data_IF_025867972701
#
_entry.id   IF_025867972701
#
_cell.length_a   1.000
_cell.length_b   1.000
_cell.length_c   1.000
_cell.angle_alpha   90.00
_cell.angle_beta   90.00
_cell.angle_gamma   90.00
#
_symmetry.space_group_name_H-M   'P 1'
#
loop_
_entity.id
_entity.type
_entity.pdbx_description
1 polymer ?
#
# COMPACT_ATOMS: atom_id res chain seq x y z
N UNK A 1 -34.50 41.78 -16.73
CA UNK A 1 -33.37 41.09 -17.35
C UNK A 1 -32.25 40.73 -16.43
N UNK A 2 -32.16 40.87 -15.25
CA UNK A 2 -31.08 40.77 -14.19
C UNK A 2 -31.37 38.97 -13.75
N UNK A 3 -32.59 38.65 -13.42
CA UNK A 3 -32.51 36.84 -12.90
C UNK A 3 -32.66 36.46 -13.65
N UNK A 4 -33.23 36.75 -15.42
CA UNK A 4 -32.70 35.41 -16.24
C UNK A 4 -31.00 35.10 -16.43
N UNK A 5 -30.27 36.16 -16.63
CA UNK A 5 -29.30 36.17 -16.57
C UNK A 5 -28.70 35.47 -15.28
N UNK A 6 -28.69 35.77 -14.50
CA UNK A 6 -28.29 35.41 -12.80
C UNK A 6 -28.44 33.60 -13.11
N UNK A 7 -29.62 33.47 -13.58
CA UNK A 7 -30.30 31.79 -13.39
C UNK A 7 -29.36 31.14 -14.55
N UNK A 8 -29.43 31.54 -15.46
CA UNK A 8 -28.46 31.19 -16.73
C UNK A 8 -27.15 31.03 -16.60
N UNK A 9 -26.07 31.78 -16.18
CA UNK A 9 -24.69 31.76 -15.30
C UNK A 9 -24.44 30.68 -14.25
N UNK A 10 -25.91 30.45 -13.27
CA UNK A 10 -25.89 29.48 -12.13
C UNK A 10 -26.04 28.08 -12.94
N UNK A 11 -26.47 27.70 -14.14
CA UNK A 11 -27.22 26.59 -14.69
C UNK A 11 -25.66 26.44 -15.34
N UNK A 12 -25.21 27.32 -16.34
CA UNK A 12 -24.24 26.97 -16.59
C UNK A 12 -22.86 26.16 -15.89
N UNK A 13 -22.92 26.69 -14.90
CA UNK A 13 -21.62 27.22 -13.28
C UNK A 13 -22.14 25.11 -13.68
N UNK A 14 -23.26 24.82 -13.21
CA UNK A 14 -23.88 23.93 -12.50
C UNK A 14 -23.60 22.51 -13.68
N UNK A 15 -23.46 22.81 -14.79
CA UNK A 15 -23.38 21.99 -16.00
C UNK A 15 -21.89 21.78 -16.21
N UNK A 16 -20.87 22.97 -16.42
CA UNK A 16 -19.85 22.45 -16.37
C UNK A 16 -19.11 21.69 -14.83
N UNK A 17 -19.56 21.94 -13.86
CA UNK A 17 -19.48 21.19 -12.83
C UNK A 17 -19.54 19.26 -12.73
N UNK A 18 -21.17 19.02 -13.10
CA UNK A 18 -21.46 17.45 -13.77
C UNK A 18 -20.42 17.21 -14.63
N UNK A 19 -20.25 17.92 -16.00
CA UNK A 19 -18.99 17.77 -16.78
C UNK A 19 -18.11 17.67 -16.30
N UNK A 20 -17.27 18.07 -15.44
CA UNK A 20 -15.95 18.05 -14.42
C UNK A 20 -15.61 16.54 -13.99
N UNK A 21 -17.10 16.58 -13.18
CA UNK A 21 -17.33 15.23 -12.14
C UNK A 21 -17.40 14.14 -13.26
N UNK A 22 -17.94 14.13 -14.18
CA UNK A 22 -18.29 12.93 -15.52
C UNK A 22 -16.99 12.67 -16.26
N UNK A 23 -16.11 13.62 -16.25
CA UNK A 23 -15.02 13.60 -17.11
C UNK A 23 -13.95 12.37 -15.90
N UNK A 24 -13.43 13.55 -14.77
CA UNK A 24 -12.54 12.80 -13.62
C UNK A 24 -13.04 11.47 -13.34
N UNK A 25 -14.38 10.89 -12.91
CA UNK A 25 -15.10 9.56 -12.16
C UNK A 25 -15.04 8.78 -13.30
N UNK A 26 -15.58 9.19 -14.52
CA UNK A 26 -16.42 8.17 -15.38
C UNK A 26 -15.27 8.05 -17.17
N UNK A 27 -15.02 9.41 -17.24
CA UNK A 27 -14.17 8.96 -18.48
C UNK A 27 -12.64 8.76 -18.26
N UNK A 28 -12.16 9.71 -17.84
CA UNK A 28 -10.64 9.38 -17.87
C UNK A 28 -10.20 7.88 -17.55
N UNK A 29 -10.81 7.61 -16.13
CA UNK A 29 -10.27 5.71 -15.49
C UNK A 29 -10.80 4.78 -17.11
N UNK A 30 -12.04 5.12 -17.58
CA UNK A 30 -12.55 4.75 -19.24
C UNK A 30 -11.39 4.56 -20.30
N UNK A 31 -10.66 5.69 -20.57
CA UNK A 31 -10.03 5.85 -21.28
C UNK A 31 -8.60 5.26 -21.31
N UNK A 32 -8.08 5.74 -19.72
CA UNK A 32 -7.12 4.64 -19.67
C UNK A 32 -7.08 3.36 -20.01
N UNK A 33 -7.90 2.64 -19.57
CA UNK A 33 -8.45 0.97 -19.38
C UNK A 33 -8.32 0.68 -20.85
N UNK A 34 -9.31 2.05 -21.86
CA UNK A 34 -9.24 1.41 -23.43
C UNK A 34 -7.87 1.70 -23.94
N UNK A 35 -7.25 2.14 -23.62
CA UNK A 35 -5.61 2.57 -24.06
C UNK A 35 -5.12 1.23 -23.89
N UNK A 36 -4.99 0.35 -22.42
CA UNK A 36 -4.26 -0.99 -21.67
C UNK A 36 -5.06 -2.00 -22.78
N UNK A 37 -6.73 -1.91 -22.64
CA UNK A 37 -7.20 -2.70 -23.52
C UNK A 37 -6.69 -3.36 -25.12
N UNK A 38 -6.78 -1.82 -25.73
CA UNK A 38 -5.84 -1.78 -27.07
C UNK A 38 -4.37 -2.22 -27.51
N UNK A 39 -3.58 -2.09 -25.94
CA UNK A 39 -2.05 -2.94 -25.80
C UNK A 39 -2.43 -4.64 -25.50
N UNK A 40 -3.67 -4.98 -25.77
CA UNK A 40 -3.69 -6.53 -24.95
C UNK A 40 -4.08 -6.83 -23.72
N UNK A 41 -3.84 -5.62 -22.43
CA UNK A 41 -4.18 -5.98 -21.09
C UNK A 41 -5.51 -6.29 -21.18
N UNK A 42 -6.18 -7.29 -20.44
CA UNK A 42 -7.41 -7.41 -19.91
C UNK A 42 -7.38 -7.61 -18.23
N UNK A 43 -8.80 -7.80 -17.73
CA UNK A 43 -8.64 -7.57 -16.23
C UNK A 43 -10.19 -7.67 -15.76
N UNK A 44 -10.64 -7.47 -14.79
CA UNK A 44 -12.06 -7.77 -14.04
C UNK A 44 -12.87 -6.48 -14.46
N UNK A 45 -14.34 -6.18 -15.16
CA UNK A 45 -14.69 -5.03 -15.47
C UNK A 45 -15.03 -4.40 -14.10
N UNK A 46 -14.66 -3.23 -14.78
CA UNK A 46 -15.32 -2.22 -13.12
C UNK A 46 -16.44 -1.49 -13.65
N UNK A 47 -17.20 -1.67 -14.94
CA UNK A 47 -18.36 -0.69 -15.31
C UNK A 47 -19.05 -0.77 -15.04
N UNK A 48 -19.71 -1.87 -14.16
CA UNK A 48 -20.40 -1.76 -13.18
C UNK A 48 -20.45 -0.70 -12.07
N UNK A 49 -19.56 -0.54 -11.01
CA UNK A 49 -19.40 0.21 -10.52
C UNK A 49 -18.18 1.32 -10.78
N UNK A 50 -18.53 2.96 -11.27
CA UNK A 50 -17.21 3.40 -12.08
C UNK A 50 -16.46 4.01 -10.45
N UNK A 51 -17.44 4.14 -9.45
CA UNK A 51 -16.96 5.10 -8.40
C UNK A 51 -15.89 4.40 -7.26
N UNK A 52 -16.15 2.79 -7.13
CA UNK A 52 -16.14 1.87 -6.38
C UNK A 52 -14.51 1.15 -7.00
N UNK A 53 -14.90 0.97 -8.78
CA UNK A 53 -13.96 -0.02 -9.44
C UNK A 53 -14.16 -1.35 -9.08
N UNK A 54 -12.87 -2.25 -8.62
CA UNK A 54 -13.37 -3.55 -8.67
C UNK A 54 -13.53 -3.87 -6.55
N UNK A 55 -13.75 -2.77 -5.63
CA UNK A 55 -13.72 -2.71 -4.53
C UNK A 55 -14.67 -3.69 -3.89
N UNK A 56 -16.01 -3.76 -4.59
CA UNK A 56 -17.08 -4.62 -4.35
C UNK A 56 -16.49 -6.27 -4.42
N UNK A 57 -16.28 -6.68 -5.96
CA UNK A 57 -15.71 -7.77 -6.16
C UNK A 57 -14.41 -8.07 -5.46
N UNK A 58 -13.44 -7.41 -5.13
CA UNK A 58 -12.32 -7.98 -4.18
C UNK A 58 -13.13 -8.14 -2.80
N UNK A 59 -13.97 -7.45 -1.90
CA UNK A 59 -14.69 -7.59 -0.79
C UNK A 59 -15.72 -8.92 -0.86
N UNK A 60 -16.32 -9.30 -2.08
CA UNK A 60 -16.87 -10.59 -2.59
C UNK A 60 -15.98 -11.70 -2.18
N UNK A 61 -14.86 -11.43 -3.08
CA UNK A 61 -13.95 -12.83 -2.94
C UNK A 61 -13.55 -12.93 -1.87
N UNK A 62 -12.82 -11.77 -0.88
CA UNK A 62 -12.48 -12.05 0.05
C UNK A 62 -13.33 -13.10 1.16
N UNK A 63 -14.27 -12.74 1.23
CA UNK A 63 -15.39 -12.86 2.29
C UNK A 63 -15.92 -14.45 1.46
N UNK A 64 -16.18 -14.55 0.58
CA UNK A 64 -16.50 -16.41 0.06
C UNK A 64 -15.13 -16.87 0.38
N UNK A 65 -13.72 -16.84 0.15
CA UNK A 65 -12.52 -17.16 0.52
C UNK A 65 -12.31 -17.55 1.94
N UNK A 66 -12.71 -16.95 2.75
CA UNK A 66 -12.83 -16.59 4.07
C UNK A 66 -13.88 -17.99 4.87
N UNK A 67 -14.51 -18.27 4.41
CA UNK A 67 -15.86 -18.83 4.46
C UNK A 67 -15.45 -20.57 4.33
N UNK A 68 -14.52 -20.42 2.70
CA UNK A 68 -14.23 -21.85 2.03
C UNK A 68 -13.38 -22.54 2.67
N UNK A 69 -11.87 -21.75 3.37
CA UNK A 69 -11.17 -22.11 4.20
C UNK A 69 -11.52 -22.00 5.95
N UNK A 70 -10.63 -23.60 5.95
CA UNK A 70 -10.85 -23.49 7.93
C UNK A 70 -10.00 -22.35 8.17
N UNK A 71 -10.79 -21.61 9.26
CA UNK A 71 -9.83 -20.96 10.23
C UNK A 71 -8.74 -21.41 10.59
N UNK A 72 -7.54 -21.27 11.12
CA UNK A 72 -6.51 -21.94 11.54
C UNK A 72 -6.96 -21.88 12.91
N UNK A 73 -7.32 -22.82 13.08
CA UNK A 73 -8.00 -23.14 14.53
C UNK A 73 -6.84 -23.53 15.28
N UNK A 74 -6.06 -22.75 16.40
CA UNK A 74 -5.28 -22.60 17.65
C UNK A 74 -5.96 -23.50 18.73
N UNK A 75 -7.13 -24.50 18.62
CA UNK A 75 -7.15 -25.30 19.39
C UNK A 75 -5.82 -26.51 19.48
N UNK A 76 -5.30 -25.88 20.76
CA UNK A 76 -4.04 -26.95 20.86
C UNK A 76 -4.70 -27.92 21.39
N UNK A 77 -5.30 -29.29 20.50
CA UNK A 77 -6.05 -30.07 20.53
C UNK A 77 -5.93 -31.12 19.94
N UNK A 78 -5.55 -30.65 18.53
CA UNK A 78 -5.07 -31.57 17.45
C UNK A 78 -3.41 -31.70 17.33
N UNK A 79 -2.70 -33.22 17.59
CA UNK A 79 -1.64 -34.17 17.90
C UNK A 79 -0.82 -34.06 16.46
N UNK A 80 -0.95 -33.69 15.36
CA UNK A 80 -0.39 -33.03 14.42
C UNK A 80 0.26 -31.82 14.22
N UNK A 81 1.13 -31.63 13.83
CA UNK A 81 2.02 -30.29 13.17
C UNK A 81 1.48 -29.62 12.78
N UNK A 82 0.73 -28.35 13.29
CA UNK A 82 -0.10 -27.82 11.43
C UNK A 82 1.17 -27.43 11.02
N UNK A 83 0.89 -28.14 9.15
CA UNK A 83 1.48 -28.27 8.68
C UNK A 83 2.27 -26.43 7.90
N UNK A 84 3.39 -25.88 7.82
CA UNK A 84 3.69 -24.75 7.72
C UNK A 84 3.09 -24.21 6.02
N UNK A 85 1.65 -23.57 5.92
CA UNK A 85 1.42 -23.37 4.25
C UNK A 85 1.93 -22.34 4.15
N UNK A 86 2.84 -22.07 2.89
CA UNK A 86 3.53 -20.70 2.36
C UNK A 86 2.18 -20.53 1.57
N UNK A 87 1.34 -20.80 1.35
CA UNK A 87 0.27 -20.43 0.56
C UNK A 87 -0.78 -19.04 0.70
N UNK A 88 0.23 -17.88 1.79
CA UNK A 88 -0.10 -16.88 2.42
C UNK A 88 -1.26 -15.71 1.16
N UNK A 89 -0.30 -15.85 0.37
CA UNK A 89 -0.69 -14.86 -0.98
C UNK A 89 -2.46 -15.17 -1.54
N UNK A 90 -2.72 -16.27 -1.37
CA UNK A 90 -3.91 -16.61 -1.70
C UNK A 90 -4.89 -16.44 -0.15
N UNK A 91 -4.70 -16.47 0.70
CA UNK A 91 -5.44 -15.86 1.86
C UNK A 91 -5.61 -14.67 2.11
N UNK A 92 -4.79 -13.83 1.72
CA UNK A 92 -4.95 -12.14 2.20
C UNK A 92 -4.50 -11.46 1.05
N UNK A 93 -5.00 -12.28 -0.60
CA UNK A 93 -5.06 -11.53 -1.74
C UNK A 93 -5.83 -12.47 -2.77
N UNK A 94 -6.86 -12.91 -2.66
CA UNK A 94 -7.09 -14.30 -3.26
C UNK A 94 -7.73 -13.91 -4.74
N UNK A 95 -8.18 -12.31 -4.60
CA UNK A 95 -8.76 -11.28 -5.60
C UNK A 95 -7.38 -11.97 -7.18
N UNK A 96 -5.66 -11.44 -6.72
CA UNK A 96 -5.41 -11.30 -7.05
C UNK A 96 -4.72 -12.31 -7.77
N UNK A 97 -4.95 -13.75 -7.50
CA UNK A 97 -5.01 -15.03 -7.30
C UNK A 97 -6.05 -15.36 -9.11
N UNK A 98 -6.84 -15.04 -8.64
CA UNK A 98 -8.09 -15.61 -9.11
C UNK A 98 -8.11 -14.77 -10.45
N UNK A 99 -7.58 -13.59 -10.48
CA UNK A 99 -7.21 -12.79 -11.63
C UNK A 99 -6.83 -13.04 -12.56
N UNK A 100 -5.33 -13.52 -12.20
CA UNK A 100 -3.79 -13.67 -12.82
C UNK A 100 -4.45 -15.33 -13.61
N UNK A 101 -5.34 -15.82 -12.64
CA UNK A 101 -5.68 -17.63 -13.66
C UNK A 101 -6.47 -16.50 -14.70
N UNK A 102 -7.31 -16.12 -14.62
CA UNK A 102 -8.81 -15.45 -15.71
C UNK A 102 -7.86 -14.76 -16.42
N UNK A 103 -7.05 -13.65 -16.89
CA UNK A 103 -6.78 -12.89 -17.80
C UNK A 103 -5.48 -13.22 -17.71
N UNK A 104 -4.26 -13.92 -17.13
CA UNK A 104 -3.01 -14.27 -17.29
C UNK A 104 -1.95 -13.48 -16.58
N UNK A 105 -0.61 -13.28 -16.16
CA UNK A 105 0.57 -12.62 -16.01
C UNK A 105 0.46 -11.35 -15.46
N UNK A 106 -0.17 -10.73 -16.91
CA UNK A 106 -0.81 -9.22 -16.61
C UNK A 106 -2.23 -8.75 -16.91
N UNK A 107 -2.45 -7.99 -15.61
CA UNK A 107 -3.78 -7.50 -15.93
C UNK A 107 -4.38 -6.64 -15.77
N UNK A 108 -5.18 -5.49 -15.79
CA UNK A 108 -5.38 -4.28 -15.03
C UNK A 108 -6.95 -4.16 -14.01
N UNK A 109 -6.93 -3.63 -13.06
CA UNK A 109 -7.96 -3.49 -11.97
C UNK A 109 -8.05 -2.31 -11.58
N UNK A 110 -9.21 -1.48 -11.19
CA UNK A 110 -9.39 -0.13 -10.13
C UNK A 110 -9.63 -0.45 -9.44
N UNK A 111 -9.19 0.43 -7.94
CA UNK A 111 -9.78 1.08 -7.06
C UNK A 111 -10.33 2.68 -7.10
N UNK A 112 -11.28 2.71 -6.86
CA UNK A 112 -12.24 3.59 -7.12
C UNK A 112 -11.93 4.17 -8.59
N UNK A 113 -11.25 5.31 -9.12
CA UNK A 113 -11.21 5.99 -9.96
C UNK A 113 -9.65 5.85 -10.90
N UNK A 114 -8.72 4.96 -9.75
CA UNK A 114 -6.92 4.49 -9.76
C UNK A 114 -7.39 3.06 -10.97
N UNK A 115 -6.80 3.18 -11.54
CA UNK A 115 -6.41 2.09 -12.55
C UNK A 115 -4.77 1.30 -12.07
N UNK A 116 -5.25 0.36 -11.75
CA UNK A 116 -3.77 -0.38 -11.41
C UNK A 116 -3.55 -1.76 -12.42
N UNK A 117 -2.40 -1.37 -12.83
CA UNK A 117 -1.29 -3.11 -13.62
C UNK A 117 -0.95 -3.74 -12.75
N UNK A 118 -1.14 -4.99 -12.78
CA UNK A 118 -0.38 -6.15 -12.11
C UNK A 118 0.01 -7.00 -12.99
N UNK A 119 1.47 -7.08 -12.70
CA UNK A 119 1.93 -8.24 -13.67
C UNK A 119 3.27 -8.73 -12.23
N UNK A 120 3.02 -10.33 -13.31
CA UNK A 120 3.89 -11.33 -12.10
C UNK A 120 4.57 -11.79 -13.68
N UNK A 121 4.87 -11.42 -15.15
CA UNK A 121 5.82 -12.00 -15.85
C UNK A 121 7.24 -11.04 -15.35
N UNK A 122 7.79 -11.97 -15.36
CA UNK A 122 9.69 -11.82 -14.39
C UNK A 122 10.45 -10.41 -15.11
N UNK A 123 10.10 -10.64 -17.17
CA UNK A 123 10.92 -10.17 -17.25
C UNK A 123 10.29 -8.54 -17.58
N UNK A 124 9.17 -8.11 -17.51
CA UNK A 124 8.50 -6.84 -17.49
C UNK A 124 8.93 -6.48 -15.82
N UNK A 125 8.81 -7.19 -14.49
CA UNK A 125 8.63 -6.82 -13.75
C UNK A 125 10.28 -6.24 -12.88
N UNK A 126 11.23 -6.96 -13.82
CA UNK A 126 13.05 -6.80 -13.82
C UNK A 126 13.40 -5.20 -14.90
N UNK A 127 12.22 -5.28 -16.04
CA UNK A 127 12.34 -4.05 -16.85
C UNK A 127 12.07 -2.84 -15.67
N UNK A 128 10.91 -2.83 -15.41
CA UNK A 128 10.53 -1.78 -14.40
C UNK A 128 11.19 -1.49 -13.04
N UNK A 129 11.71 -2.35 -12.65
CA UNK A 129 12.99 -2.40 -11.80
C UNK A 129 14.14 -2.08 -12.41
N UNK A 130 14.39 -2.00 -13.61
CA UNK A 130 15.82 -1.29 -14.01
C UNK A 130 16.01 0.15 -14.51
N UNK A 131 13.92 0.38 -14.51
CA UNK A 131 13.56 1.91 -14.94
C UNK A 131 14.17 3.04 -13.81
N UNK A 132 14.99 4.02 -14.73
CA UNK A 132 15.55 4.84 -13.65
C UNK A 132 15.08 6.44 -13.71
N UNK A 133 13.89 6.45 -15.01
CA UNK A 133 13.16 7.79 -15.04
C UNK A 133 12.57 8.26 -14.03
N UNK A 134 12.85 9.84 -13.56
CA UNK A 134 11.87 9.59 -12.48
C UNK A 134 10.19 10.08 -12.97
N UNK A 135 10.10 9.27 -14.00
CA UNK A 135 8.42 9.33 -14.83
C UNK A 135 7.68 8.27 -14.03
N UNK A 136 8.19 6.92 -13.83
CA UNK A 136 8.01 6.17 -12.55
C UNK A 136 7.60 6.30 -11.12
N UNK A 137 7.40 7.47 -10.95
CA UNK A 137 7.53 7.75 -9.15
C UNK A 137 6.61 6.90 -8.55
N UNK A 138 6.15 7.29 -6.92
CA UNK A 138 5.79 6.92 -6.04
C UNK A 138 4.56 6.98 -6.99
N UNK A 139 3.38 6.03 -6.61
CA UNK A 139 1.66 7.12 -6.73
C UNK A 139 1.29 8.18 -5.24
N UNK A 140 0.78 9.11 -6.47
CA UNK A 140 0.40 10.21 -5.42
C UNK A 140 -0.14 9.62 -4.43
N UNK A 141 -0.72 9.13 -4.13
CA UNK A 141 -1.31 8.72 -2.79
C UNK A 141 -0.86 8.22 -1.74
N UNK A 142 0.16 8.01 -1.80
CA UNK A 142 1.63 7.75 -0.88
C UNK A 142 2.00 8.70 -0.07
N UNK A 143 1.93 9.73 -0.77
CA UNK A 143 2.62 11.56 -0.37
C UNK A 143 1.36 11.99 0.20
N UNK A 144 0.05 12.20 -0.39
CA UNK A 144 -1.04 12.75 0.27
C UNK A 144 -1.82 12.01 1.11
N UNK A 145 -1.55 10.57 1.26
CA UNK A 145 -2.66 9.97 2.00
C UNK A 145 -1.77 8.97 3.48
N UNK A 146 -0.85 8.92 3.19
CA UNK A 146 0.24 9.00 4.02
C UNK A 146 0.90 10.16 4.39
N UNK A 147 0.85 11.46 4.30
CA UNK A 147 1.44 12.99 4.26
C UNK A 147 1.90 12.88 5.75
N UNK A 148 0.92 12.58 6.80
CA UNK A 148 0.97 12.43 8.26
C UNK A 148 2.13 11.59 8.62
N UNK A 149 1.95 10.83 8.10
CA UNK A 149 3.40 9.57 8.72
C UNK A 149 4.99 10.18 8.21
N UNK A 150 4.64 10.57 6.89
CA UNK A 150 6.08 10.28 5.92
C UNK A 150 6.47 11.44 5.21
N UNK A 151 5.46 12.60 6.15
CA UNK A 151 5.67 14.18 4.95
C UNK A 151 6.10 14.02 3.58
N UNK A 152 7.36 14.57 3.32
CA UNK A 152 7.80 14.68 1.86
C UNK A 152 9.34 13.52 1.91
N UNK A 153 9.53 12.63 3.31
CA UNK A 153 10.14 11.56 3.03
C UNK A 153 10.22 10.53 1.81
N UNK A 154 11.19 9.90 2.47
CA UNK A 154 11.64 8.99 1.10
C UNK A 154 10.52 7.93 0.31
N UNK A 155 9.34 7.54 1.24
CA UNK A 155 8.80 6.77 0.81
C UNK A 155 7.75 7.18 0.36
N UNK A 156 7.12 8.75 0.34
CA UNK A 156 6.28 9.71 -0.09
C UNK A 156 6.79 10.16 -1.21
N UNK A 157 8.32 10.56 -1.51
CA UNK A 157 8.65 11.57 -2.49
C UNK A 157 9.03 10.86 -3.88
N UNK A 158 8.95 11.53 -4.84
CA UNK A 158 9.79 10.92 -6.24
C UNK A 158 10.57 11.84 -6.90
N UNK A 159 11.45 11.96 -8.02
CA UNK A 159 11.81 12.80 -8.95
C UNK A 159 12.96 13.23 -7.76
N UNK A 160 13.59 14.41 -8.30
CA UNK A 160 15.07 15.07 -7.79
C UNK A 160 14.93 14.63 -6.07
N UNK A 161 13.64 15.02 -5.72
CA UNK A 161 13.62 15.33 -3.99
C UNK A 161 13.64 13.95 -3.48
N UNK A 162 13.67 12.85 -4.05
CA UNK A 162 13.76 11.49 -3.86
C UNK A 162 15.43 10.92 -4.12
N UNK A 163 15.65 11.44 -5.42
CA UNK A 163 17.14 11.54 -5.16
C UNK A 163 17.92 11.54 -4.84
N UNK A 164 17.59 12.91 -3.85
CA UNK A 164 18.68 13.63 -2.75
C UNK A 164 18.44 13.04 -1.78
N UNK A 165 17.10 12.56 -1.29
CA UNK A 165 16.87 11.65 -0.04
C UNK A 165 17.56 10.55 0.21
N UNK A 166 17.71 9.97 -0.87
CA UNK A 166 18.67 8.32 -1.37
C UNK A 166 19.66 8.64 -1.05
N UNK A 167 20.54 9.73 -1.70
CA UNK A 167 21.95 9.68 -1.78
C UNK A 167 22.48 10.60 -0.21
N UNK A 168 21.93 10.99 0.43
CA UNK A 168 22.41 10.99 1.90
C UNK A 168 22.05 10.03 2.74
N UNK A 169 20.85 9.03 2.41
CA UNK A 169 20.64 8.09 3.41
C UNK A 169 21.65 7.19 3.45
N UNK A 170 22.02 6.70 1.61
CA UNK A 170 22.40 5.24 1.28
C UNK A 170 23.85 4.60 2.02
N UNK A 171 24.39 5.99 2.59
CA UNK A 171 25.70 5.81 2.89
C UNK A 171 25.64 5.07 4.52
N UNK A 172 24.43 5.32 5.24
CA UNK A 172 24.28 4.42 6.52
C UNK A 172 23.90 3.17 6.58
N UNK A 173 23.88 2.63 5.08
CA UNK A 173 23.39 1.27 4.48
C UNK A 173 24.40 0.34 4.63
N UNK A 174 25.60 1.46 4.40
CA UNK A 174 26.96 0.71 4.09
C UNK A 174 27.46 -0.61 5.15
N UNK A 175 28.35 -1.58 4.67
CA UNK A 175 28.44 -2.82 5.07
C UNK A 175 29.14 -2.00 6.64
N UNK A 176 30.10 -0.92 6.30
CA UNK A 176 30.77 -0.71 7.75
C UNK A 176 30.25 0.03 8.76
N UNK A 177 29.09 0.68 8.30
CA UNK A 177 28.47 1.46 9.65
C UNK A 177 27.07 0.21 10.15
N UNK A 178 27.04 -0.43 8.98
CA UNK A 178 26.01 -1.86 9.59
C UNK A 178 26.90 -1.97 10.54
N UNK A 179 28.07 -2.93 10.42
CA UNK A 179 28.66 -3.45 11.08
C UNK A 179 28.74 -2.65 12.86
N UNK A 180 29.25 -1.43 12.55
CA UNK A 180 29.40 -0.44 14.24
C UNK A 180 28.38 -0.40 14.30
N UNK A 181 26.87 -0.63 13.93
CA UNK A 181 25.33 -1.03 15.08
C UNK A 181 25.18 -2.41 15.47
N UNK A 182 26.11 -3.26 15.15
CA UNK A 182 25.54 -4.56 15.12
C UNK A 182 25.85 -5.20 17.14
N UNK A 183 26.57 -4.60 17.30
CA UNK A 183 26.60 -5.19 19.24
C UNK A 183 25.59 -4.24 19.69
N UNK A 184 24.94 -2.93 19.10
CA UNK A 184 24.04 -2.26 20.15
C UNK A 184 22.32 -3.19 19.40
N UNK A 185 22.55 -3.75 18.17
CA UNK A 185 21.41 -4.52 17.95
C UNK A 185 21.24 -6.24 19.11
N UNK A 186 22.52 -6.60 19.13
CA UNK A 186 22.88 -7.90 19.86
C UNK A 186 22.11 -7.49 21.40
N UNK A 187 22.89 -6.02 21.90
CA UNK A 187 21.97 -5.72 22.83
C UNK A 187 20.59 -5.95 23.35
N UNK A 188 20.06 -5.64 22.52
CA UNK A 188 18.38 -5.50 22.29
C UNK A 188 18.02 -6.29 22.59
N UNK A 189 18.69 -7.59 22.16
CA UNK A 189 17.54 -9.14 21.98
C UNK A 189 18.17 -9.92 23.86
N UNK A 190 19.19 -9.36 24.22
CA UNK A 190 19.39 -10.38 25.88
C UNK A 190 18.49 -9.88 26.59
N UNK A 191 17.10 -10.20 26.06
CA UNK A 191 15.47 -10.85 27.56
C UNK A 191 15.93 -12.26 27.71
N UNK A 192 16.83 -12.43 29.49
CA UNK A 192 16.92 -13.70 29.86
C UNK A 192 15.97 -13.92 30.14
N UNK A 193 15.60 -15.51 30.22
CA UNK A 193 14.63 -16.56 31.12
C UNK A 193 13.30 -16.82 30.13
N UNK A 194 12.77 -17.89 30.80
CA UNK A 194 11.29 -18.23 30.17
C UNK A 194 10.79 -17.16 30.63
N UNK A 195 9.86 -16.67 29.20
CA UNK A 195 8.89 -15.92 29.69
C UNK A 195 7.16 -16.39 28.19
N UNK A 196 6.33 -16.21 28.52
CA UNK A 196 5.46 -16.05 27.54
C UNK A 196 5.53 -15.47 26.88
N UNK A 197 5.05 -15.39 25.33
CA UNK A 197 5.88 -14.76 24.24
C UNK A 197 4.38 -14.44 23.35
N UNK A 198 4.01 -13.24 23.48
CA UNK A 198 3.04 -12.54 22.30
C UNK A 198 3.84 -12.06 20.96
N UNK A 199 4.04 -13.02 20.16
CA UNK A 199 4.81 -12.69 18.89
C UNK A 199 4.23 -11.51 18.17
N UNK A 200 3.38 -10.94 18.10
CA UNK A 200 2.90 -9.38 17.40
C UNK A 200 3.39 -8.25 18.44
N UNK A 201 3.55 -8.47 19.23
CA UNK A 201 3.45 -7.78 20.39
C UNK A 201 5.28 -7.39 20.80
N UNK A 202 5.81 -8.09 21.25
CA UNK A 202 7.16 -8.61 21.33
C UNK A 202 7.81 -8.46 20.17
N UNK A 203 7.68 -9.17 19.37
CA UNK A 203 9.05 -8.91 17.61
C UNK A 203 8.49 -7.38 17.82
N UNK A 204 7.44 -6.62 17.40
CA UNK A 204 7.41 -5.22 17.53
C UNK A 204 8.20 -4.55 18.40
N UNK A 205 7.90 -4.69 19.28
CA UNK A 205 8.81 -4.12 20.74
C UNK A 205 10.13 -4.26 20.15
N UNK A 206 11.01 -5.47 20.03
CA UNK A 206 12.20 -6.04 19.78
C UNK A 206 12.99 -5.03 18.90
N UNK A 207 11.74 -5.35 17.35
CA UNK A 207 12.09 -4.56 16.14
C UNK A 207 12.50 -3.26 16.46
N UNK A 208 11.54 -2.11 17.73
CA UNK A 208 11.10 -0.63 17.75
C UNK A 208 12.85 -0.37 18.40
N UNK A 209 13.08 -1.02 19.81
CA UNK A 209 14.25 -0.82 20.26
C UNK A 209 15.51 -1.61 19.45
N UNK A 210 15.51 -2.32 18.55
CA UNK A 210 17.03 -2.73 17.65
C UNK A 210 16.85 -1.12 15.94
N UNK A 211 15.70 -0.48 16.02
CA UNK A 211 15.95 0.70 14.93
C UNK A 211 16.40 2.08 15.80
N UNK A 212 16.12 2.10 17.26
CA UNK A 212 15.94 2.63 17.98
C UNK A 212 17.67 2.63 18.72
N UNK A 213 17.93 1.82 19.40
CA UNK A 213 19.61 1.75 19.17
C UNK A 213 20.51 1.70 18.00
N UNK A 214 20.25 1.42 16.90
CA UNK A 214 20.78 1.49 15.67
C UNK A 214 20.98 3.15 15.50
N UNK A 215 19.80 3.82 15.47
CA UNK A 215 19.57 5.32 14.48
C UNK A 215 19.80 6.20 15.89
N UNK A 216 19.82 6.14 16.78
CA UNK A 216 19.75 6.80 18.22
C UNK A 216 21.30 6.79 18.97
N UNK A 217 21.81 5.38 19.21
CA UNK A 217 22.37 5.09 20.19
C UNK A 217 22.71 4.94 21.71
N UNK A 218 23.42 6.26 22.06
CA UNK A 218 23.06 6.19 23.80
C UNK A 218 21.44 6.93 23.98
N UNK A 219 20.93 7.65 23.07
CA UNK A 219 20.03 8.19 23.38
C UNK A 219 18.58 7.32 22.31
N UNK A 220 18.31 6.35 22.36
CA UNK A 220 17.48 5.39 22.08
C UNK A 220 16.14 5.21 22.35
N UNK A 221 16.11 5.86 24.05
CA UNK A 221 14.62 5.98 24.73
C UNK A 221 13.94 7.32 23.51
N UNK A 222 14.92 7.75 23.70
CA UNK A 222 14.18 9.18 22.41
C UNK A 222 13.77 8.93 21.42
N UNK A 223 14.22 7.89 20.72
CA UNK A 223 13.76 7.12 19.20
C UNK A 223 12.17 6.13 19.62
N UNK A 224 12.75 5.60 20.69
CA UNK A 224 11.44 4.77 21.10
C UNK A 224 10.35 5.39 21.26
N UNK A 225 10.08 6.43 22.11
CA UNK A 225 9.14 7.77 21.75
C UNK A 225 8.67 8.12 20.70
N UNK A 226 9.59 8.34 19.74
CA UNK A 226 9.49 8.33 18.01
C UNK A 226 8.66 7.63 17.67
N UNK A 227 8.87 6.09 17.84
CA UNK A 227 8.07 5.00 16.88
C UNK A 227 6.86 4.57 17.81
N UNK A 228 6.68 5.24 18.95
CA UNK A 228 5.17 4.70 19.73
C UNK A 228 4.75 5.69 19.49
N UNK A 229 4.91 7.29 19.00
CA UNK A 229 4.28 8.27 18.33
C UNK A 229 3.76 7.56 17.11
N UNK A 230 4.69 7.69 16.09
CA UNK A 230 4.77 6.99 14.69
C UNK A 230 3.56 5.74 14.81
N UNK A 231 3.47 4.49 15.80
CA UNK A 231 2.11 3.71 15.98
C UNK A 231 1.27 4.39 15.91
N UNK A 232 0.90 4.97 17.08
CA UNK A 232 -0.73 6.02 17.22
C UNK A 232 -0.81 6.85 15.95
N UNK A 233 -0.30 7.71 15.51
CA UNK A 233 -0.39 8.06 13.89
C UNK A 233 -1.00 6.83 12.98
N UNK A 234 0.42 5.79 12.79
CA UNK A 234 -0.43 4.51 11.90
C UNK A 234 -1.98 3.93 12.59
N UNK A 235 -2.11 3.91 13.64
CA UNK A 235 -3.36 3.12 14.26
C UNK A 235 -4.70 4.35 13.73
N UNK A 236 -4.35 5.45 13.90
CA UNK A 236 -5.28 6.57 13.50
C UNK A 236 -5.96 6.51 11.91
N UNK A 237 -4.39 6.69 11.29
CA UNK A 237 -4.47 5.74 9.25
C UNK A 237 -5.10 5.02 9.22
N UNK A 238 -4.93 4.12 9.59
CA UNK A 238 -5.39 2.53 9.93
C UNK A 238 -7.38 2.76 9.64
N UNK A 239 -7.84 3.56 10.48
CA UNK A 239 -9.32 3.27 10.26
C UNK A 239 -9.57 4.45 8.92
N UNK A 240 -9.00 4.89 8.10
CA UNK A 240 -9.33 5.94 7.05
C UNK A 240 -8.98 4.97 5.90
N UNK A 241 -9.92 5.04 4.65
CA UNK A 241 -9.49 4.67 3.29
C UNK A 241 -8.71 5.13 2.23
N UNK A 242 -7.19 4.55 2.63
CA UNK A 242 -5.75 4.46 1.78
C UNK A 242 -6.40 3.96 0.37
N UNK A 243 -6.06 5.03 -0.67
CA UNK A 243 -6.01 4.66 -2.18
C UNK A 243 -6.98 5.11 -2.69
N UNK A 244 -8.34 5.32 -2.31
CA UNK A 244 -9.89 5.18 -2.37
C UNK A 244 -10.40 6.81 -2.62
N UNK A 245 -10.04 7.18 -4.07
CA UNK A 245 -10.77 8.61 -3.95
C UNK A 245 -11.95 9.24 -3.00
N UNK A 246 -13.31 8.30 -3.55
CA UNK A 246 -14.21 8.68 -2.92
C UNK A 246 -14.82 8.45 -1.47
N UNK A 247 -13.53 7.77 -0.39
CA UNK A 247 -13.99 7.26 0.34
C UNK A 247 -12.68 7.80 2.07
N UNK A 248 -12.64 8.84 1.07
CA UNK A 248 -11.42 10.03 2.14
C UNK A 248 -12.35 10.85 2.34
#
# INVERSE_FOLDING_TARGET
MTMEMVVGTILAGILGFLAYIYSFYMWKPRQLRRKLGNQGVKGPLASSNPLLGNIPEINRIRLQTAKSKPTFCLDGTAAGRPEIDHDWPSVLLPHLRQWRKKYGPTFVYSTGTIQLLCTTDVEMVKEISHFTSLSLGRPSYLSRDFGPLFGQGIIASSGPTWSHQRKIIAPQFYTDKVKSMVSLMVESTNLGGVADVNIDKDMRSLSADVISRACFGSNYKEGEHIFSKVRELQIVLAKGHAGIPILR
#
